data_IF_297225618356
#
_entry.id   IF_297225618356
#
_cell.length_a   1.000
_cell.length_b   1.000
_cell.length_c   1.000
_cell.angle_alpha   90.00
_cell.angle_beta   90.00
_cell.angle_gamma   90.00
#
_symmetry.space_group_name_H-M   'P 1'
#
loop_
_entity.id
_entity.type
_entity.pdbx_description
1 polymer ?
#
# COMPACT_ATOMS: atom_id res chain seq x y z
N UNK A 1 7.37 -15.68 -18.33
CA UNK A 1 6.44 -14.73 -16.86
C UNK A 1 6.25 -12.72 -17.29
N UNK A 2 7.08 -12.75 -18.70
CA UNK A 2 6.88 -11.24 -18.88
C UNK A 2 6.76 -11.20 -20.62
N UNK A 3 5.98 -10.17 -21.08
CA UNK A 3 5.86 -9.61 -21.99
C UNK A 3 6.56 -8.60 -23.21
N UNK A 4 6.82 -8.61 -24.20
CA UNK A 4 7.14 -7.74 -24.69
C UNK A 4 6.80 -5.77 -24.56
N UNK A 5 7.53 -5.24 -24.30
CA UNK A 5 7.00 -3.42 -23.73
C UNK A 5 8.66 -2.40 -23.95
N UNK A 6 8.38 -1.35 -23.77
CA UNK A 6 9.12 -0.07 -23.60
C UNK A 6 9.32 0.37 -22.18
N UNK A 7 8.74 -0.18 -21.09
CA UNK A 7 8.61 0.31 -19.86
C UNK A 7 9.76 -0.63 -18.72
N UNK A 8 10.47 -2.13 -19.30
CA UNK A 8 11.35 -2.45 -18.42
C UNK A 8 12.06 -2.90 -19.40
N UNK A 9 13.67 -2.92 -19.05
CA UNK A 9 14.23 -3.37 -19.97
C UNK A 9 14.86 -4.77 -19.49
N UNK A 10 15.66 -5.22 -21.07
CA UNK A 10 15.87 -6.77 -20.92
C UNK A 10 16.46 -7.33 -20.23
N UNK A 11 17.41 -6.71 -19.24
CA UNK A 11 18.06 -7.27 -17.80
C UNK A 11 16.91 -7.17 -16.85
N UNK A 12 16.18 -6.21 -16.51
CA UNK A 12 15.08 -6.62 -15.84
C UNK A 12 14.29 -7.99 -16.18
N UNK A 13 13.63 -7.73 -17.28
CA UNK A 13 12.73 -8.63 -17.86
C UNK A 13 13.57 -10.76 -17.00
N UNK A 14 14.64 -10.40 -17.72
CA UNK A 14 15.34 -11.41 -17.75
C UNK A 14 15.86 -11.96 -16.56
N UNK A 15 16.26 -11.07 -15.65
CA UNK A 15 16.16 -11.14 -13.84
C UNK A 15 14.84 -11.48 -12.97
N UNK A 16 13.70 -11.06 -14.00
CA UNK A 16 12.05 -11.58 -13.12
C UNK A 16 12.18 -13.01 -13.50
N UNK A 17 12.38 -13.25 -15.03
CA UNK A 17 11.98 -14.46 -15.83
C UNK A 17 13.15 -15.70 -14.11
N UNK A 18 14.77 -15.68 -14.06
CA UNK A 18 14.95 -15.94 -13.30
C UNK A 18 14.66 -16.22 -11.60
N UNK A 19 14.36 -15.01 -10.94
CA UNK A 19 13.85 -14.82 -9.90
C UNK A 19 12.72 -14.43 -9.24
N UNK A 20 11.68 -14.20 -10.03
CA UNK A 20 10.10 -13.97 -9.83
C UNK A 20 9.96 -12.39 -8.73
N UNK A 21 10.96 -12.06 -8.87
CA UNK A 21 10.64 -10.18 -8.27
C UNK A 21 11.29 -9.52 -9.15
N UNK A 22 11.35 -7.90 -8.55
CA UNK A 22 11.20 -7.00 -9.44
C UNK A 22 11.77 -6.18 -8.20
N UNK A 23 12.94 -5.30 -8.44
CA UNK A 23 12.90 -3.93 -7.23
C UNK A 23 12.96 -2.84 -8.25
N UNK A 24 12.27 -2.08 -8.42
CA UNK A 24 12.20 -0.73 -8.80
C UNK A 24 12.39 0.19 -8.15
N UNK A 25 13.71 0.66 -7.87
CA UNK A 25 13.77 2.11 -7.06
C UNK A 25 13.35 3.37 -7.19
N UNK A 26 12.59 4.10 -6.25
CA UNK A 26 12.04 5.56 -6.57
C UNK A 26 10.88 5.29 -7.45
N UNK A 27 10.22 4.77 -7.41
CA UNK A 27 9.03 3.82 -8.53
C UNK A 27 7.65 5.25 -7.99
N UNK A 28 7.03 4.99 -6.91
CA UNK A 28 6.80 5.97 -6.07
C UNK A 28 7.12 7.14 -5.23
N UNK A 29 6.68 8.32 -5.55
CA UNK A 29 6.65 9.45 -5.20
C UNK A 29 6.59 9.69 -3.81
N UNK A 30 7.69 9.92 -3.34
CA UNK A 30 7.92 10.79 -1.60
C UNK A 30 6.57 11.34 -1.10
N UNK A 31 6.18 12.19 -1.89
CA UNK A 31 4.65 12.68 -1.46
C UNK A 31 3.33 11.76 -2.03
N UNK A 32 3.09 11.30 -2.90
CA UNK A 32 2.33 10.14 -2.84
C UNK A 32 2.64 8.58 -1.78
N UNK A 33 3.70 8.50 -1.28
CA UNK A 33 3.87 7.50 0.17
C UNK A 33 3.21 8.55 1.43
N UNK A 34 3.65 9.50 1.12
CA UNK A 34 3.00 11.00 2.39
C UNK A 34 1.25 10.77 2.25
N UNK A 35 0.96 10.78 1.07
CA UNK A 35 -0.53 11.02 1.31
C UNK A 35 -1.08 9.70 1.76
N UNK A 36 -0.67 8.57 1.11
CA UNK A 36 -1.10 7.32 1.81
C UNK A 36 -0.90 7.06 3.05
N UNK A 37 0.03 7.58 3.96
CA UNK A 37 0.81 7.52 5.19
C UNK A 37 -0.56 7.94 6.15
N UNK A 38 -1.02 9.25 5.85
CA UNK A 38 -1.92 9.83 6.25
C UNK A 38 -3.50 9.88 6.32
N UNK A 39 -3.59 8.69 4.70
CA UNK A 39 -4.85 8.38 5.03
C UNK A 39 -4.89 7.16 5.99
N UNK A 40 -3.99 6.43 5.89
CA UNK A 40 -4.07 5.22 7.07
C UNK A 40 -3.91 6.00 8.63
N UNK A 41 -3.40 6.94 8.77
CA UNK A 41 -3.40 7.75 10.29
C UNK A 41 -4.89 7.70 10.55
N UNK A 42 -5.12 8.75 9.14
CA UNK A 42 -7.01 8.90 9.65
C UNK A 42 -7.64 7.48 10.00
N UNK A 43 -7.54 6.17 9.14
CA UNK A 43 -8.11 5.08 9.84
C UNK A 43 -7.92 4.52 10.64
N UNK A 44 -6.48 4.52 11.11
CA UNK A 44 -6.23 3.96 12.74
C UNK A 44 -6.92 5.06 13.80
N UNK A 45 -6.99 6.52 13.52
CA UNK A 45 -8.20 7.24 14.45
C UNK A 45 -9.57 7.34 14.57
N UNK A 46 -9.85 6.28 13.23
CA UNK A 46 -11.37 5.87 13.09
C UNK A 46 -12.06 7.49 12.65
N UNK A 47 -11.29 8.47 12.03
CA UNK A 47 -11.57 9.60 11.23
C UNK A 47 -12.28 9.34 9.82
N UNK A 48 -11.61 8.08 9.39
CA UNK A 48 -12.28 7.17 7.61
C UNK A 48 -12.51 6.01 8.32
N UNK A 49 -13.80 5.56 7.48
CA UNK A 49 -14.11 4.32 7.80
C UNK A 49 -14.23 3.50 6.36
N UNK A 50 -13.13 3.14 5.79
CA UNK A 50 -14.00 2.57 4.22
C UNK A 50 -14.36 1.21 3.83
N UNK A 51 -15.56 1.51 3.54
CA UNK A 51 -16.87 0.90 2.68
C UNK A 51 -15.84 -0.89 2.64
N UNK A 52 -16.47 -2.27 3.37
CA UNK A 52 -15.92 -3.34 2.96
C UNK A 52 -14.36 -3.28 3.50
N UNK A 53 -13.77 -2.04 4.01
CA UNK A 53 -12.21 -2.24 4.10
C UNK A 53 -12.03 -3.58 5.60
N UNK A 54 -11.33 -4.09 5.50
CA UNK A 54 -11.14 -5.25 7.06
C UNK A 54 -10.13 -4.34 7.57
N UNK A 55 -10.17 -3.43 9.15
CA UNK A 55 -8.91 -3.27 9.82
C UNK A 55 -8.48 -4.63 10.83
N UNK A 56 -7.63 -5.00 10.94
CA UNK A 56 -6.57 -5.91 11.43
C UNK A 56 -6.23 -5.46 12.59
N UNK A 57 -6.47 -5.51 13.64
CA UNK A 57 -5.70 -4.84 15.13
C UNK A 57 -5.68 -6.04 16.09
N UNK A 58 -4.33 -5.68 16.33
CA UNK A 58 -4.32 -6.37 18.02
C UNK A 58 -4.69 -5.86 19.39
N UNK A 59 -5.87 -6.41 19.85
CA UNK A 59 -6.44 -5.96 21.46
C UNK A 59 -5.65 -6.00 22.40
N UNK A 60 -4.49 -6.56 22.41
CA UNK A 60 -3.74 -7.17 23.77
C UNK A 60 -3.05 -5.42 23.60
N UNK A 61 -2.72 -4.61 22.13
CA UNK A 61 -2.22 -3.22 22.75
C UNK A 61 -2.96 -2.02 22.92
N UNK A 62 -4.38 -2.62 22.89
CA UNK A 62 -5.52 -1.48 23.39
C UNK A 62 -5.67 -0.65 24.30
N UNK A 63 -4.85 -1.45 25.36
CA UNK A 63 -4.66 -1.16 26.70
C UNK A 63 -3.93 0.25 26.85
N UNK A 64 -3.14 0.07 26.70
CA UNK A 64 -1.99 0.92 26.22
C UNK A 64 -1.96 1.79 25.00
N UNK A 65 -2.05 1.85 24.03
CA UNK A 65 -2.41 2.88 23.20
C UNK A 65 -3.70 3.40 22.54
N UNK A 66 -4.77 2.79 22.47
CA UNK A 66 -6.31 3.23 22.33
C UNK A 66 -6.35 2.59 20.94
N UNK A 67 -7.12 4.06 19.96
CA UNK A 67 -6.88 3.91 19.11
C UNK A 67 -5.93 4.73 17.98
N UNK A 68 -4.85 4.77 18.35
CA UNK A 68 -3.51 4.30 17.91
C UNK A 68 -3.49 3.62 16.53
N UNK A 69 -2.63 3.99 15.72
CA UNK A 69 -1.82 3.57 14.81
C UNK A 69 -1.18 2.50 14.98
N UNK A 70 -0.49 2.22 16.59
CA UNK A 70 0.24 0.68 17.10
C UNK A 70 -0.51 -0.05 16.99
N UNK A 71 -1.89 -0.03 17.28
CA UNK A 71 -3.14 -0.90 17.06
C UNK A 71 -3.54 -1.52 16.01
N UNK A 72 -3.04 -1.06 14.85
CA UNK A 72 -3.60 -1.67 13.84
C UNK A 72 -2.70 -1.98 12.97
N UNK A 73 -2.47 -3.30 12.30
CA UNK A 73 -1.47 -3.93 12.05
C UNK A 73 -1.40 -3.94 10.65
N UNK A 74 -3.13 -4.05 10.49
CA UNK A 74 -3.31 -4.21 8.55
C UNK A 74 -4.55 -3.55 8.30
N UNK A 75 -4.91 -3.06 7.13
CA UNK A 75 -5.72 -2.49 6.40
C UNK A 75 -5.95 -3.41 4.94
N UNK A 76 -7.03 -4.37 4.74
CA UNK A 76 -7.79 -5.04 3.57
C UNK A 76 -8.53 -4.20 2.98
N UNK A 77 -8.79 -4.55 1.66
CA UNK A 77 -9.86 -4.46 0.67
C UNK A 77 -10.21 -3.19 0.75
N UNK A 78 -9.30 -2.05 0.45
CA UNK A 78 -9.71 -0.43 0.88
C UNK A 78 -9.77 -0.02 -0.57
N UNK A 79 -10.59 -0.31 -1.61
CA UNK A 79 -10.67 -0.27 -2.99
C UNK A 79 -11.58 1.51 -2.81
N UNK A 80 -12.50 0.94 -1.89
CA UNK A 80 -13.36 2.09 -1.44
C UNK A 80 -12.98 3.63 -1.28
N UNK A 81 -11.69 3.40 -0.34
CA UNK A 81 -11.02 4.56 -0.22
C UNK A 81 -10.29 5.44 -1.22
N UNK A 82 -10.37 6.27 -1.52
CA UNK A 82 -10.25 7.16 -2.73
C UNK A 82 -8.95 7.34 -2.96
N UNK A 83 -8.29 7.81 -1.53
CA UNK A 83 -6.54 7.97 -1.21
C UNK A 83 -6.04 6.80 -1.23
N UNK A 84 -6.57 5.90 -0.36
CA UNK A 84 -5.39 4.55 -0.84
C UNK A 84 -5.56 3.78 -2.06
N UNK A 85 -6.81 4.14 -2.60
CA UNK A 85 -6.84 3.60 -3.72
C UNK A 85 -6.68 3.97 -4.86
N UNK A 86 -5.96 5.09 -4.79
CA UNK A 86 -5.01 5.72 -6.02
C UNK A 86 -3.89 5.33 -6.41
N UNK A 87 -3.14 4.57 -5.10
CA UNK A 87 -1.94 3.57 -5.26
C UNK A 87 -1.89 2.53 -6.81
N UNK A 88 -3.41 2.38 -6.97
CA UNK A 88 -3.49 1.18 -7.87
C UNK A 88 -3.89 1.55 -9.08
N UNK A 89 -4.08 3.21 -9.31
CA UNK A 89 -4.40 3.64 -10.41
C UNK A 89 -3.14 4.73 -10.69
N UNK A 90 -1.54 4.49 -9.99
CA UNK A 90 -0.50 5.27 -10.30
C UNK A 90 -0.06 4.74 -11.57
N UNK A 91 0.09 5.57 -12.92
CA UNK A 91 0.34 5.38 -14.47
C UNK A 91 1.76 4.43 -13.90
N UNK A 92 2.81 4.77 -12.95
CA UNK A 92 4.06 4.07 -12.45
C UNK A 92 3.77 2.40 -12.02
N UNK A 93 2.88 2.14 -11.64
CA UNK A 93 2.48 0.96 -11.31
C UNK A 93 1.26 -0.15 -11.98
#
# INVERSE_FOLDING_TARGET
>A
YTLDNDVLTTEQRQFYEDNGYLLIKKLVSDEDIERFRKEFMRICKREVNPLGAMIMKDESLRSQYGHSEKVVNKVQDFQEDKELFRYCTLPEV
#
